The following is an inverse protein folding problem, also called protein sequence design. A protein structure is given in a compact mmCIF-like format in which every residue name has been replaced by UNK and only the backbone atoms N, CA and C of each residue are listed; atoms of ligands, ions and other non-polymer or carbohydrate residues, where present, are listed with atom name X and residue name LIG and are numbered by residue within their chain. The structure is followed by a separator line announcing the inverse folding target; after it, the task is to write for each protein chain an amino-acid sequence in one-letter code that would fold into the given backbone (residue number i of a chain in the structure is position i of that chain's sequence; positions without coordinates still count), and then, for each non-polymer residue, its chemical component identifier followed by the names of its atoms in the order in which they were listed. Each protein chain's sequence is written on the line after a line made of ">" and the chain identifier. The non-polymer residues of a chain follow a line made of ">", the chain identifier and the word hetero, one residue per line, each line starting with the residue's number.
data_IF_080700281754
#
_entry.id   IF_080700281754
#
_cell.length_a   1.000
_cell.length_b   1.000
_cell.length_c   1.000
_cell.angle_alpha   90.00
_cell.angle_beta   90.00
_cell.angle_gamma   90.00
#
_symmetry.space_group_name_H-M   'P 1'
#
loop_
_entity.id
_entity.type
_entity.pdbx_description
1 polymer ?
#
# COMPACT_ATOMS: atom_id res chain seq x y z
N UNK A 1 -4.92 -29.99 -40.80
CA UNK A 1 -4.40 -30.16 -39.22
C UNK A 1 -5.59 -28.95 -38.95
N UNK A 2 -6.53 -29.40 -38.27
CA UNK A 2 -7.62 -28.48 -37.65
C UNK A 2 -7.62 -28.32 -36.18
N UNK A 3 -7.24 -26.81 -36.15
CA UNK A 3 -7.20 -26.47 -35.02
C UNK A 3 -8.60 -26.38 -34.88
N UNK A 4 -9.41 -27.23 -33.65
CA UNK A 4 -10.52 -27.40 -32.81
C UNK A 4 -10.58 -26.26 -31.93
N UNK A 5 -11.32 -24.75 -32.75
CA UNK A 5 -11.68 -23.96 -31.54
C UNK A 5 -12.86 -24.77 -30.71
N UNK A 6 -12.58 -25.00 -29.32
CA UNK A 6 -13.20 -25.59 -28.44
C UNK A 6 -14.13 -24.12 -28.11
N UNK A 7 -15.27 -24.86 -28.70
CA UNK A 7 -16.30 -24.19 -28.51
C UNK A 7 -16.92 -24.56 -26.87
N UNK A 8 -16.47 -23.82 -25.87
CA UNK A 8 -16.93 -24.02 -24.50
C UNK A 8 -18.53 -24.25 -24.61
N UNK A 9 -18.79 -25.43 -23.81
CA UNK A 9 -20.26 -25.79 -24.03
C UNK A 9 -21.11 -24.80 -23.08
N UNK A 10 -22.40 -24.30 -23.01
CA UNK A 10 -23.06 -23.86 -21.29
C UNK A 10 -23.24 -24.44 -20.57
N UNK A 11 -22.65 -26.06 -20.55
CA UNK A 11 -22.51 -26.77 -18.67
C UNK A 11 -21.33 -26.21 -18.57
N UNK A 12 -20.03 -25.95 -19.33
CA UNK A 12 -18.54 -25.15 -19.13
C UNK A 12 -18.50 -23.71 -18.38
N UNK A 13 -19.60 -23.27 -18.72
CA UNK A 13 -19.89 -21.96 -18.67
C UNK A 13 -20.33 -21.78 -17.61
N UNK A 14 -21.77 -22.54 -17.11
CA UNK A 14 -22.26 -22.69 -15.58
C UNK A 14 -21.63 -23.18 -14.41
N UNK A 15 -20.60 -23.78 -14.66
CA UNK A 15 -19.29 -24.31 -13.60
C UNK A 15 -18.51 -23.42 -13.46
N UNK A 16 -18.01 -22.72 -14.32
CA UNK A 16 -17.13 -21.65 -14.66
C UNK A 16 -17.82 -20.71 -13.68
N UNK A 17 -19.04 -19.76 -13.88
CA UNK A 17 -20.13 -18.47 -13.53
C UNK A 17 -20.06 -19.01 -12.30
N UNK A 18 -20.34 -20.39 -11.76
CA UNK A 18 -20.45 -20.60 -10.05
C UNK A 18 -19.08 -20.37 -8.98
N UNK A 19 -18.52 -21.33 -9.88
CA UNK A 19 -17.06 -20.80 -9.68
C UNK A 19 -16.11 -19.82 -9.16
N UNK A 20 -16.25 -18.53 -10.12
CA UNK A 20 -15.75 -17.36 -10.20
C UNK A 20 -17.35 -16.47 -9.02
N UNK A 21 -18.36 -16.58 -8.98
CA UNK A 21 -19.40 -16.02 -7.56
C UNK A 21 -18.84 -16.47 -6.31
N UNK A 22 -18.17 -17.83 -6.12
CA UNK A 22 -17.95 -18.65 -5.12
C UNK A 22 -16.46 -17.53 -4.43
N UNK A 23 -15.28 -17.79 -5.84
CA UNK A 23 -14.14 -16.96 -5.26
C UNK A 23 -14.54 -15.42 -4.86
N UNK A 24 -15.45 -14.29 -5.57
CA UNK A 24 -15.85 -13.26 -5.87
C UNK A 24 -16.49 -13.20 -4.38
N UNK A 25 -17.41 -13.78 -3.46
CA UNK A 25 -17.89 -14.21 -2.28
C UNK A 25 -16.83 -13.77 -1.27
N UNK A 26 -15.62 -14.83 -1.66
CA UNK A 26 -14.78 -15.22 -1.02
C UNK A 26 -14.27 -13.57 -0.67
N UNK A 27 -13.79 -13.08 -1.43
CA UNK A 27 -12.90 -11.64 -1.46
C UNK A 27 -13.77 -10.71 -0.63
N UNK A 28 -15.21 -10.66 -0.81
CA UNK A 28 -15.82 -9.77 -0.28
C UNK A 28 -15.75 -9.89 1.16
N UNK A 29 -15.95 -11.68 1.62
CA UNK A 29 -15.85 -11.74 3.25
C UNK A 29 -14.52 -11.54 4.25
N UNK A 30 -13.03 -11.32 3.25
CA UNK A 30 -11.77 -10.94 3.87
C UNK A 30 -12.06 -9.73 3.76
N UNK A 31 -12.78 -8.95 2.94
CA UNK A 31 -13.15 -6.95 3.03
C UNK A 31 -13.68 -7.01 4.45
N UNK A 32 -14.85 -7.68 4.66
CA UNK A 32 -15.38 -7.62 6.03
C UNK A 32 -14.41 -7.99 7.07
N UNK A 33 -13.70 -9.52 7.18
CA UNK A 33 -12.89 -9.74 8.22
C UNK A 33 -11.43 -8.66 8.46
N UNK A 34 -11.04 -7.74 7.87
CA UNK A 34 -10.18 -6.85 7.55
C UNK A 34 -11.21 -5.72 8.02
N UNK A 35 -12.14 -5.69 7.44
CA UNK A 35 -13.45 -4.21 8.32
C UNK A 35 -12.83 -4.12 10.24
N UNK A 36 -13.41 -5.42 10.49
CA UNK A 36 -13.54 -5.88 11.55
C UNK A 36 -12.30 -5.55 12.55
N UNK A 37 -11.01 -5.67 12.31
CA UNK A 37 -10.36 -5.66 12.61
C UNK A 37 -9.47 -4.60 12.49
N UNK A 38 -9.66 -3.92 11.59
CA UNK A 38 -9.37 -2.21 11.77
C UNK A 38 -9.79 -1.51 12.62
N UNK A 39 -11.54 -1.71 12.53
CA UNK A 39 -12.44 -1.07 13.86
C UNK A 39 -12.20 -1.20 15.45
N UNK A 40 -11.95 -2.79 15.23
CA UNK A 40 -11.33 -3.01 16.93
C UNK A 40 -9.65 -2.44 17.04
N UNK A 41 -9.06 -2.30 16.14
CA UNK A 41 -7.92 -1.38 16.34
C UNK A 41 -8.06 0.04 16.96
N UNK A 42 -9.71 0.74 15.86
CA UNK A 42 -9.67 2.10 15.55
C UNK A 42 -10.86 2.42 17.41
N UNK A 43 -11.30 1.89 17.71
CA UNK A 43 -11.69 2.33 19.05
C UNK A 43 -11.23 1.70 20.16
N UNK A 44 -9.83 1.08 19.72
CA UNK A 44 -8.63 1.34 21.03
C UNK A 44 -7.89 2.64 20.91
N UNK A 45 -7.82 3.37 19.94
CA UNK A 45 -7.23 4.66 19.61
C UNK A 45 -7.39 5.68 20.76
N UNK A 46 -7.87 5.63 21.70
CA UNK A 46 -7.53 6.51 23.08
C UNK A 46 -6.29 5.83 23.67
N UNK A 47 -5.66 4.83 23.20
CA UNK A 47 -4.12 4.25 23.49
C UNK A 47 -3.38 4.28 22.29
N UNK A 48 -2.01 4.53 22.37
CA UNK A 48 -1.44 4.50 21.06
C UNK A 48 -1.20 2.88 20.76
N UNK A 49 -0.94 2.39 19.69
CA UNK A 49 -1.09 1.26 19.26
C UNK A 49 0.53 0.80 19.97
N UNK A 50 0.02 -0.70 20.26
CA UNK A 50 1.29 -1.32 20.46
C UNK A 50 1.81 -1.71 19.28
N UNK A 51 3.27 -2.18 19.26
CA UNK A 51 4.40 -2.04 18.77
C UNK A 51 4.02 -3.30 17.52
N UNK A 52 3.87 -4.24 18.31
CA UNK A 52 3.06 -5.47 17.90
C UNK A 52 1.90 -5.59 17.08
N UNK A 53 0.74 -4.41 17.72
CA UNK A 53 -0.54 -4.42 16.69
C UNK A 53 -0.19 -4.08 15.33
N UNK A 54 1.27 -2.82 15.39
CA UNK A 54 1.44 -2.18 14.50
C UNK A 54 2.13 -3.04 13.20
N UNK A 55 2.88 -4.19 13.95
CA UNK A 55 3.68 -5.34 12.61
C UNK A 55 2.68 -5.66 12.17
N UNK A 56 1.15 -6.29 12.86
CA UNK A 56 -0.02 -7.20 12.48
C UNK A 56 -0.41 -6.23 11.45
N UNK A 57 -0.98 -4.87 11.84
CA UNK A 57 -1.67 -4.31 10.72
C UNK A 57 -1.26 -4.10 9.80
N UNK A 58 0.29 -3.70 10.01
CA UNK A 58 0.81 -3.53 8.36
C UNK A 58 0.92 -5.05 7.75
N UNK A 59 0.78 -6.09 8.07
CA UNK A 59 1.08 -7.54 7.57
C UNK A 59 0.29 -7.82 7.06
N UNK A 60 -1.36 -7.43 8.08
CA UNK A 60 -2.26 -7.88 7.10
C UNK A 60 -2.70 -6.50 6.30
N UNK A 61 -2.35 -5.69 6.27
CA UNK A 61 -2.33 -4.52 5.15
C UNK A 61 -1.98 -5.09 3.69
N UNK A 62 -0.61 -5.46 3.52
CA UNK A 62 -0.33 -5.96 2.82
C UNK A 62 -1.02 -7.23 2.04
N UNK A 63 -1.86 -8.03 2.52
CA UNK A 63 -2.28 -8.95 1.76
C UNK A 63 -3.90 -8.62 1.46
N UNK A 64 -4.82 -7.20 2.35
CA UNK A 64 -5.72 -6.68 2.12
C UNK A 64 -5.34 -6.00 0.63
N UNK A 65 -4.59 -5.52 0.31
CA UNK A 65 -4.22 -4.65 -0.85
C UNK A 65 -4.65 -5.51 -2.06
N UNK A 66 -4.15 -6.77 -1.97
CA UNK A 66 -4.28 -7.85 -3.41
C UNK A 66 -6.10 -8.23 -3.58
N UNK A 67 -6.87 -7.74 -2.59
CA UNK A 67 -8.07 -8.38 -3.12
C UNK A 67 -9.13 -7.21 -3.84
N UNK A 68 -8.45 -5.86 -4.19
CA UNK A 68 -9.16 -5.01 -5.45
C UNK A 68 -8.81 -5.91 -6.34
N UNK A 69 -7.60 -6.61 -6.80
CA UNK A 69 -7.46 -7.12 -8.56
C UNK A 69 -8.05 -8.39 -8.14
N UNK A 70 -8.05 -9.22 -6.82
CA UNK A 70 -8.66 -10.71 -7.17
C UNK A 70 -9.81 -10.51 -7.22
N UNK A 71 -10.76 -9.24 -6.56
CA UNK A 71 -12.32 -9.33 -7.26
C UNK A 71 -12.38 -8.34 -8.72
N UNK A 72 -11.49 -8.09 -8.58
CA UNK A 72 -12.10 -7.40 -10.02
C UNK A 72 -11.52 -8.30 -11.48
N UNK A 73 -10.30 -9.07 -11.38
CA UNK A 73 -10.61 -10.54 -12.22
C UNK A 73 -11.47 -12.07 -12.57
N UNK A 74 -12.05 -11.65 -11.03
CA UNK A 74 -13.03 -12.68 -10.48
C UNK A 74 -14.63 -11.92 -11.43
N UNK A 75 -14.35 -10.28 -11.31
CA UNK A 75 -15.63 -9.72 -11.66
C UNK A 75 -15.89 -9.94 -13.51
N UNK A 76 -15.02 -9.21 -13.69
CA UNK A 76 -14.45 -9.56 -14.98
C UNK A 76 -15.25 -11.11 -15.65
N UNK A 77 -14.84 -11.71 -15.33
CA UNK A 77 -15.01 -13.35 -15.50
C UNK A 77 -16.06 -13.58 -15.42
N UNK A 78 -16.99 -12.83 -14.53
CA UNK A 78 -18.36 -12.91 -14.09
C UNK A 78 -19.19 -12.54 -15.67
N UNK A 79 -18.52 -11.00 -15.72
CA UNK A 79 -18.83 -10.40 -16.93
C UNK A 79 -18.70 -10.51 -18.41
N UNK A 80 -17.94 -11.55 -18.49
CA UNK A 80 -17.72 -12.28 -19.51
C UNK A 80 -18.79 -13.55 -20.16
N UNK A 81 -18.97 -14.19 -18.86
CA UNK A 81 -20.16 -15.44 -18.99
C UNK A 81 -21.62 -14.62 -19.29
N UNK A 82 -22.12 -13.60 -18.12
CA UNK A 82 -23.24 -13.42 -18.10
C UNK A 82 -23.83 -11.73 -18.66
N UNK A 83 -22.85 -11.63 -19.27
CA UNK A 83 -22.77 -9.94 -19.72
C UNK A 83 -22.76 -8.49 -19.11
N UNK A 84 -22.52 -7.33 -18.77
CA UNK A 84 -22.03 -6.28 -17.90
C UNK A 84 -23.70 -6.09 -17.96
N UNK A 85 -24.20 -6.13 -16.62
CA UNK A 85 -25.60 -5.31 -16.30
C UNK A 85 -25.14 -4.68 -15.39
N UNK A 86 -26.36 -4.15 -14.75
CA UNK A 86 -26.17 -3.10 -13.83
C UNK A 86 -26.31 -3.70 -12.70
N UNK A 87 -26.76 -4.71 -12.54
CA UNK A 87 -26.09 -5.75 -10.94
C UNK A 87 -25.28 -5.73 -10.94
N UNK A 88 -24.58 -6.48 -12.16
CA UNK A 88 -22.68 -6.27 -12.05
C UNK A 88 -22.04 -5.07 -12.06
N UNK A 89 -22.51 -4.10 -12.26
CA UNK A 89 -21.86 -2.64 -11.89
C UNK A 89 -22.14 -2.25 -10.22
N UNK A 90 -23.27 -2.52 -9.78
CA UNK A 90 -23.46 -1.95 -8.45
C UNK A 90 -23.06 -3.15 -7.62
N UNK A 91 -23.08 -4.53 -7.76
CA UNK A 91 -21.42 -5.23 -7.53
C UNK A 91 -20.03 -4.90 -7.03
N UNK A 92 -19.75 -3.99 -8.39
CA UNK A 92 -18.45 -3.70 -8.20
C UNK A 92 -18.36 -2.28 -7.50
N UNK A 93 -19.51 -1.49 -7.84
CA UNK A 93 -19.46 -0.33 -7.07
C UNK A 93 -19.35 -0.21 -5.22
N UNK A 94 -20.58 -1.45 -5.03
CA UNK A 94 -20.38 -1.45 -3.43
C UNK A 94 -19.25 -2.65 -3.08
N UNK A 95 -18.31 -3.43 -3.67
CA UNK A 95 -16.94 -3.70 -3.09
C UNK A 95 -15.93 -2.15 -3.53
N UNK A 96 -15.52 -1.25 -4.22
CA UNK A 96 -14.85 -0.27 -4.19
C UNK A 96 -14.91 0.20 -3.18
N UNK A 97 -16.56 0.59 -3.12
CA UNK A 97 -16.56 2.09 -1.39
C UNK A 97 -16.39 1.23 -0.63
N UNK A 98 -16.46 -0.16 -0.18
CA UNK A 98 -16.49 -1.03 0.97
C UNK A 98 -14.77 -0.99 1.44
N UNK A 99 -13.94 -1.05 0.25
CA UNK A 99 -12.96 -1.56 -0.33
C UNK A 99 -11.82 -0.63 0.20
N UNK A 100 -11.82 0.87 -0.58
CA UNK A 100 -11.53 1.99 -0.51
C UNK A 100 -11.66 2.59 0.51
N UNK A 101 -12.92 2.59 2.07
CA UNK A 101 -13.26 2.92 3.21
C UNK A 101 -12.17 2.24 3.92
N UNK A 102 -12.04 1.18 3.97
CA UNK A 102 -11.11 0.11 5.07
C UNK A 102 -9.45 0.34 4.44
N UNK A 103 -9.62 0.89 3.40
CA UNK A 103 -7.91 1.23 3.12
C UNK A 103 -7.73 2.48 3.82
N UNK A 104 -8.75 3.26 2.97
CA UNK A 104 -8.39 4.82 4.02
C UNK A 104 -8.23 4.59 5.53
N UNK A 105 -9.16 4.04 6.24
CA UNK A 105 -9.19 3.48 7.07
C UNK A 105 -7.44 2.97 8.13
N UNK A 106 -7.12 2.34 7.41
CA UNK A 106 -5.97 1.43 7.64
C UNK A 106 -4.86 2.12 7.58
N UNK A 107 -4.52 3.11 6.55
CA UNK A 107 -3.76 4.31 5.99
C UNK A 107 -3.53 5.35 7.40
N UNK A 108 -4.75 5.77 7.54
CA UNK A 108 -5.03 6.43 8.61
C UNK A 108 -4.06 6.00 9.98
N UNK A 109 -4.67 4.94 10.34
CA UNK A 109 -3.96 4.23 11.66
C UNK A 109 -2.52 3.80 11.61
N UNK A 110 -2.02 3.45 10.48
CA UNK A 110 -0.98 3.56 10.29
C UNK A 110 -0.08 5.19 10.60
N UNK A 111 -0.36 6.08 9.82
CA UNK A 111 -0.04 6.93 10.05
C UNK A 111 0.08 7.87 11.40
N UNK A 112 -1.05 7.71 12.06
CA UNK A 112 -1.09 8.21 13.18
C UNK A 112 -0.36 7.66 14.48
N UNK A 113 -0.11 6.56 14.40
CA UNK A 113 0.68 5.73 15.06
C UNK A 113 2.20 5.93 14.79
N UNK A 114 2.24 6.84 13.70
CA UNK A 114 4.03 7.15 13.39
C UNK A 114 4.05 8.36 13.81
N UNK A 115 2.87 9.28 13.81
CA UNK A 115 3.12 10.67 14.34
C UNK A 115 3.32 10.48 15.71
N UNK A 116 2.86 9.60 16.53
CA UNK A 116 2.49 9.55 18.00
C UNK A 116 3.79 8.77 18.88
N UNK A 117 4.58 8.36 18.16
CA UNK A 117 5.87 7.76 18.34
C UNK A 117 6.90 8.76 18.04
N UNK A 118 6.61 9.57 17.14
CA UNK A 118 7.90 10.76 17.16
C UNK A 118 7.59 12.00 18.25
N UNK A 119 6.30 11.90 18.70
CA UNK A 119 5.95 13.12 19.83
C UNK A 119 5.95 12.59 20.96
N UNK A 120 5.93 11.03 21.10
CA UNK A 120 6.67 10.66 22.32
C UNK A 120 8.32 11.04 22.10
N UNK A 121 8.72 10.16 21.60
CA UNK A 121 9.95 10.38 21.03
C UNK A 121 10.59 11.72 21.31
N UNK A 122 9.71 12.63 21.40
CA UNK A 122 10.19 14.14 21.63
C UNK A 122 10.29 14.77 23.10
N UNK A 123 8.88 14.18 23.67
CA UNK A 123 8.66 14.43 24.91
C UNK A 123 9.42 13.69 25.93
N UNK A 124 10.40 12.76 25.65
CA UNK A 124 11.45 11.77 26.25
C UNK A 124 12.34 12.81 26.06
N UNK A 125 12.79 13.27 25.28
CA UNK A 125 13.30 14.10 24.78
C UNK A 125 14.22 15.63 25.90
N UNK A 126 13.02 16.21 25.88
CA UNK A 126 12.51 17.38 26.70
C UNK A 126 12.79 17.36 27.97
N UNK A 127 12.72 15.96 28.36
CA UNK A 127 12.32 15.82 29.81
C UNK A 127 13.65 15.02 30.49
N UNK A 128 14.56 14.89 29.96
CA UNK A 128 16.03 14.59 30.04
C UNK A 128 16.59 15.81 30.27
N UNK A 129 16.09 17.61 30.32
CA UNK A 129 17.13 17.92 30.33
C UNK A 129 17.32 18.70 31.74
N UNK A 130 17.56 17.76 32.75
CA UNK A 130 18.29 18.34 33.92
C UNK A 130 19.71 18.66 33.83
N UNK A 131 20.32 19.78 34.40
CA UNK A 131 21.27 20.48 34.16
C UNK A 131 22.40 19.51 35.08
N UNK A 132 23.00 18.33 34.60
CA UNK A 132 24.11 18.07 34.98
C UNK A 132 25.43 18.37 34.26
N UNK A 133 25.82 19.40 35.10
CA UNK A 133 27.29 20.09 35.03
C UNK A 133 28.17 19.17 35.14
N UNK A 134 28.83 18.32 34.30
CA UNK A 134 29.70 17.24 34.62
C UNK A 134 31.30 17.54 33.24
N UNK A 135 32.48 17.39 33.85
CA UNK A 135 33.57 17.77 32.90
C UNK A 135 33.89 16.55 32.82
N UNK A 136 34.54 16.18 31.68
CA UNK A 136 35.33 15.18 31.26
C UNK A 136 35.15 14.32 30.13
N UNK A 137 35.88 13.94 29.14
CA UNK A 137 36.46 14.17 27.96
C UNK A 137 35.79 13.27 26.84
N UNK A 138 35.56 14.31 25.69
CA UNK A 138 35.57 13.56 24.13
C UNK A 138 36.19 12.22 23.93
N UNK A 139 34.97 10.98 24.04
CA UNK A 139 35.34 9.62 23.44
C UNK A 139 34.62 9.70 22.11
N UNK A 140 35.02 9.85 20.87
CA UNK A 140 34.35 9.46 19.91
C UNK A 140 33.98 8.27 19.42
N UNK A 141 32.46 7.88 19.83
CA UNK A 141 32.00 6.66 19.48
C UNK A 141 31.51 7.27 18.44
N UNK A 142 32.04 7.01 16.62
CA UNK A 142 31.56 7.06 15.44
C UNK A 142 30.20 5.91 15.31
N UNK A 143 29.25 6.31 15.91
CA UNK A 143 27.62 5.80 14.84
C UNK A 143 27.50 5.73 13.53
N UNK A 144 28.16 4.96 12.83
CA UNK A 144 27.79 5.07 11.23
C UNK A 144 26.34 4.85 11.14
N UNK A 145 25.42 5.98 11.25
CA UNK A 145 24.09 6.03 10.83
C UNK A 145 24.43 6.28 9.38
N UNK A 146 24.10 4.93 8.32
CA UNK A 146 24.36 5.53 6.80
C UNK A 146 22.71 5.98 6.51
N UNK A 147 22.81 7.38 6.81
CA UNK A 147 22.39 8.54 6.15
C UNK A 147 21.79 8.15 4.65
N UNK A 148 20.71 8.35 4.41
CA UNK A 148 20.06 7.94 2.89
C UNK A 148 20.91 8.87 2.00
N UNK A 149 21.38 8.38 1.09
CA UNK A 149 22.02 9.39 -0.24
C UNK A 149 21.56 9.26 -1.34
N UNK A 150 20.80 10.27 -1.78
CA UNK A 150 20.14 10.39 -3.50
C UNK A 150 20.91 9.43 -4.02
N UNK A 151 20.00 8.43 -5.20
CA UNK A 151 21.08 8.00 -6.32
C UNK A 151 21.26 9.12 -7.45
N UNK A 152 20.35 9.84 -7.29
CA UNK A 152 20.60 10.89 -8.38
C UNK A 152 21.60 12.46 -8.23
N UNK A 153 21.31 12.83 -6.93
CA UNK A 153 22.23 14.02 -6.70
C UNK A 153 23.58 13.87 -5.56
N UNK A 154 23.20 12.03 -4.75
CA UNK A 154 24.45 12.08 -3.65
C UNK A 154 23.91 12.39 -2.12
N UNK A 155 22.91 14.06 -2.74
CA UNK A 155 23.06 14.03 -1.41
C UNK A 155 22.40 14.11 -0.70
N UNK A 156 22.38 14.21 0.96
CA UNK A 156 21.59 13.22 1.97
C UNK A 156 20.09 13.71 1.67
N UNK A 157 19.27 12.91 0.79
CA UNK A 157 17.87 12.98 1.27
C UNK A 157 17.53 11.48 -0.21
N UNK A 158 15.78 11.47 0.29
CA UNK A 158 15.65 10.75 -1.11
C UNK A 158 15.07 10.86 -2.08
N UNK A 159 14.93 10.12 -3.35
CA UNK A 159 14.60 10.61 -4.39
C UNK A 159 13.42 11.43 -4.79
N UNK A 160 12.46 11.16 -4.15
CA UNK A 160 11.59 12.08 -3.86
C UNK A 160 11.58 13.04 -3.62
N UNK A 161 12.90 13.41 -2.83
CA UNK A 161 12.64 14.66 -2.06
C UNK A 161 13.62 15.71 -3.13
N UNK A 162 14.47 15.08 -3.57
CA UNK A 162 15.30 15.59 -4.60
C UNK A 162 15.06 16.73 -5.40
N UNK A 163 15.83 18.25 -5.51
CA UNK A 163 14.88 19.13 -6.23
C UNK A 163 15.12 19.34 -7.66
N UNK A 164 16.53 18.15 -7.88
CA UNK A 164 16.89 17.90 -9.48
C UNK A 164 15.72 17.39 -10.24
N UNK A 165 15.12 16.32 -9.70
CA UNK A 165 14.22 15.23 -9.55
C UNK A 165 12.99 15.84 -10.08
N UNK A 166 12.60 16.91 -9.15
CA UNK A 166 11.44 17.25 -8.96
C UNK A 166 11.43 18.64 -10.20
N UNK A 167 12.68 18.94 -10.83
CA UNK A 167 12.30 19.82 -11.90
C UNK A 167 12.24 19.33 -13.30
N UNK A 168 13.11 18.19 -13.24
CA UNK A 168 12.65 17.07 -14.57
C UNK A 168 11.27 17.04 -15.21
N UNK A 169 11.05 16.31 -16.58
CA UNK A 169 10.10 15.92 -17.05
C UNK A 169 9.68 14.83 -17.04
N UNK A 170 8.52 14.40 -16.81
CA UNK A 170 7.82 13.38 -16.35
C UNK A 170 8.37 11.98 -17.46
N UNK A 171 8.78 12.48 -18.47
CA UNK A 171 9.86 11.09 -19.78
C UNK A 171 11.33 11.15 -18.91
N UNK A 172 11.90 12.11 -18.65
CA UNK A 172 13.00 12.40 -17.91
C UNK A 172 12.87 11.57 -16.37
N UNK A 173 12.36 11.69 -15.74
CA UNK A 173 12.32 10.61 -14.19
C UNK A 173 11.43 9.09 -14.65
N UNK A 174 11.04 8.91 -15.52
CA UNK A 174 10.42 7.76 -16.17
C UNK A 174 11.66 6.64 -16.56
N UNK A 175 13.13 7.63 -17.22
CA UNK A 175 14.21 7.31 -18.10
C UNK A 175 15.13 7.21 -16.88
N UNK A 176 15.39 7.63 -15.99
CA UNK A 176 16.70 7.39 -14.88
C UNK A 176 15.66 6.99 -13.67
N UNK A 177 14.80 6.50 -13.36
CA UNK A 177 14.38 5.69 -12.63
C UNK A 177 14.30 4.12 -13.27
N UNK A 178 13.98 4.30 -14.62
CA UNK A 178 14.37 2.80 -15.12
C UNK A 178 15.71 2.36 -14.86
N UNK A 179 16.79 3.48 -15.26
CA UNK A 179 18.44 3.07 -14.56
C UNK A 179 19.12 2.91 -13.50
N UNK A 180 17.99 3.31 -12.43
CA UNK A 180 18.32 3.25 -10.77
C UNK A 180 17.97 2.43 -10.49
N UNK A 181 18.70 1.77 -9.24
CA UNK A 181 18.04 0.64 -8.15
C UNK A 181 16.66 1.65 -6.85
N UNK A 182 15.86 1.23 -7.49
CA UNK A 182 14.95 1.86 -7.21
C UNK A 182 13.53 1.89 -7.50
N UNK A 183 12.96 1.73 -6.40
CA UNK A 183 11.22 1.00 -7.13
C UNK A 183 10.37 2.13 -7.84
N UNK A 184 10.00 1.92 -9.26
CA UNK A 184 9.28 2.97 -10.04
C UNK A 184 8.20 3.48 -9.59
N UNK A 185 7.63 2.83 -8.59
CA UNK A 185 6.17 3.50 -7.86
C UNK A 185 6.50 4.30 -6.43
N UNK A 186 7.66 3.42 -5.76
CA UNK A 186 7.79 4.51 -4.40
C UNK A 186 9.21 5.50 -4.65
N UNK A 187 9.95 4.99 -5.82
CA UNK A 187 11.00 5.97 -5.61
C UNK A 187 12.05 5.64 -3.88
N UNK A 188 11.83 4.56 -3.40
CA UNK A 188 12.49 4.03 -2.79
C UNK A 188 13.71 2.86 -2.97
N UNK A 189 14.90 2.78 -2.62
CA UNK A 189 15.90 2.01 -3.01
C UNK A 189 15.75 0.75 -1.93
N UNK A 190 15.53 -0.60 -2.92
CA UNK A 190 15.58 -1.99 -1.89
C UNK A 190 14.42 -2.79 -1.79
N UNK A 191 13.34 -2.56 -3.06
CA UNK A 191 12.73 -3.52 -3.14
C UNK A 191 12.33 -3.61 -4.29
N UNK A 192 11.81 -4.71 -4.86
CA UNK A 192 11.77 -5.48 -6.30
C UNK A 192 10.37 -5.25 -7.17
N UNK A 193 10.39 -4.95 -8.58
CA UNK A 193 9.53 -4.29 -9.21
C UNK A 193 8.12 -5.16 -9.72
N UNK A 194 8.01 -6.42 -8.51
CA UNK A 194 6.59 -7.09 -8.75
C UNK A 194 5.49 -6.86 -8.07
N UNK A 195 4.11 -6.38 -8.39
CA UNK A 195 3.11 -6.15 -7.56
C UNK A 195 3.05 -4.34 -7.29
N UNK A 196 2.17 -4.19 -8.00
CA UNK A 196 1.08 -2.46 -7.87
C UNK A 196 0.61 -2.89 -9.35
N UNK A 197 -0.49 -2.99 -9.63
CA UNK A 197 -1.50 -2.49 -11.01
C UNK A 197 -2.40 -1.14 -10.73
N UNK A 198 -1.91 -0.55 -12.07
CA UNK A 198 -1.71 0.73 -12.90
C UNK A 198 -3.01 1.60 -12.12
N UNK A 199 -4.20 1.33 -11.24
CA UNK A 199 -5.17 2.06 -10.35
C UNK A 199 -4.86 2.99 -9.69
N UNK A 200 -3.44 2.94 -8.53
CA UNK A 200 -3.17 3.45 -7.41
C UNK A 200 -2.60 5.18 -8.22
N UNK A 201 -2.09 4.80 -9.83
CA UNK A 201 -1.85 5.99 -10.34
C UNK A 201 -2.47 7.31 -10.43
N UNK A 202 -4.08 7.25 -10.09
CA UNK A 202 -4.99 8.64 -10.45
C UNK A 202 -4.46 9.25 -9.25
N UNK A 203 -4.33 8.84 -8.18
CA UNK A 203 -4.44 9.60 -7.00
C UNK A 203 -3.37 10.14 -6.34
N UNK A 204 -2.33 9.90 -6.82
CA UNK A 204 -0.97 10.72 -7.09
C UNK A 204 -0.43 11.89 -7.59
N UNK A 205 -1.20 11.76 -8.97
CA UNK A 205 -0.91 12.10 -10.33
C UNK A 205 -2.07 13.50 -10.23
N UNK A 206 -3.12 13.76 -9.72
CA UNK A 206 -3.83 14.45 -10.03
C UNK A 206 -3.94 16.07 -9.55
N UNK A 207 -2.70 16.73 -8.33
CA UNK A 207 -2.41 17.96 -8.06
C UNK A 207 -1.40 18.55 -8.62
N UNK A 208 -1.64 18.83 -10.18
CA UNK A 208 -1.24 20.60 -10.05
C UNK A 208 -2.22 21.86 -9.67
#
# INVERSE_FOLDING_TARGET
>A
MDKKLLSNTPEDDDAQLNTFKKRRAGHKGKVTIFKNYIESLNSKKKIALTELEILQLKKSFEVYKTLEHDFDVNQTLIEDIVGVSDEQLKEREQFDSEYQNQLALAMQLMRDNRADLLQTLEEKHKQNHVDIKSNKPAQNQTSTSRSPSCPLCKAQHYLFSCPDFKQMTVEKRIEKVSKMNVCSNCLYPGHEKENMSWRYMQILFSKT
#
